data_IF_803704819123
#
_entry.id   IF_803704819123
#
_cell.length_a   1.000
_cell.length_b   1.000
_cell.length_c   1.000
_cell.angle_alpha   90.00
_cell.angle_beta   90.00
_cell.angle_gamma   90.00
#
_symmetry.space_group_name_H-M   'P 1'
#
loop_
_entity.id
_entity.type
_entity.pdbx_description
1 polymer ?
#
# COMPACT_ATOMS: atom_id res chain seq x y z
N UNK A 1 9.83 2.20 -32.46
CA UNK A 1 8.54 1.38 -30.67
C UNK A 1 8.75 2.55 -29.67
N UNK A 2 8.21 3.31 -29.11
CA UNK A 2 7.58 3.69 -27.57
C UNK A 2 7.34 2.75 -27.00
N UNK A 3 7.87 3.11 -26.04
CA UNK A 3 7.74 1.34 -24.82
C UNK A 3 6.79 2.75 -24.26
N UNK A 4 5.43 1.91 -23.85
CA UNK A 4 4.48 3.05 -23.17
C UNK A 4 5.26 3.07 -21.79
N UNK A 5 5.30 4.52 -21.62
CA UNK A 5 5.70 5.05 -20.54
C UNK A 5 5.08 4.48 -19.33
N UNK A 6 5.08 3.18 -18.51
CA UNK A 6 4.21 3.06 -17.47
C UNK A 6 4.59 3.84 -16.14
N UNK A 7 3.26 4.65 -16.93
CA UNK A 7 3.12 5.30 -15.45
C UNK A 7 3.10 4.69 -13.96
N UNK A 8 3.49 4.21 -13.22
CA UNK A 8 3.61 3.80 -12.13
C UNK A 8 3.55 4.62 -11.17
N UNK A 9 1.99 4.77 -10.22
CA UNK A 9 2.45 5.95 -9.20
C UNK A 9 2.78 4.89 -8.24
N UNK A 10 3.19 6.04 -7.28
CA UNK A 10 4.64 5.70 -6.26
C UNK A 10 3.52 6.43 -4.99
N UNK A 11 3.78 5.77 -4.02
CA UNK A 11 3.02 6.36 -2.33
C UNK A 11 4.16 5.97 -1.37
N UNK A 12 4.29 7.11 -0.92
CA UNK A 12 4.86 6.87 0.24
C UNK A 12 3.72 7.13 1.52
N UNK A 13 4.20 6.28 2.98
CA UNK A 13 2.97 6.12 3.75
C UNK A 13 3.98 5.67 4.76
N UNK A 14 3.85 6.56 5.61
CA UNK A 14 4.81 6.44 7.36
C UNK A 14 3.48 5.47 7.92
N UNK A 15 4.41 4.08 8.61
CA UNK A 15 3.95 3.54 9.82
C UNK A 15 3.50 4.35 10.69
N UNK A 16 2.31 4.33 11.18
CA UNK A 16 2.22 5.15 12.67
C UNK A 16 2.81 4.75 14.22
N UNK A 17 3.11 3.15 14.14
CA UNK A 17 3.16 2.52 14.93
C UNK A 17 4.87 2.68 15.28
N UNK A 18 5.02 2.75 13.90
CA UNK A 18 6.68 2.07 14.18
C UNK A 18 7.70 3.42 13.82
N UNK A 19 7.44 4.56 12.83
CA UNK A 19 7.57 5.42 12.77
C UNK A 19 8.21 5.29 10.93
N UNK A 20 8.34 4.31 10.42
CA UNK A 20 8.93 3.71 9.14
C UNK A 20 8.38 4.17 7.94
N UNK A 21 8.88 4.79 7.31
CA UNK A 21 8.42 5.10 5.82
C UNK A 21 8.69 3.96 4.85
N UNK A 22 7.47 3.60 3.89
CA UNK A 22 7.13 2.58 3.14
C UNK A 22 6.93 2.90 1.59
N UNK A 23 7.45 2.58 0.53
CA UNK A 23 6.89 3.34 0.00
C UNK A 23 6.10 1.92 -1.06
N UNK A 24 5.19 2.40 -1.89
CA UNK A 24 4.73 1.25 -2.51
C UNK A 24 4.01 1.66 -3.91
N UNK A 25 4.44 1.18 -5.08
CA UNK A 25 4.31 1.38 -6.48
C UNK A 25 4.00 0.21 -6.72
N UNK A 26 2.97 0.37 -7.95
CA UNK A 26 1.75 0.30 -8.43
C UNK A 26 1.64 0.23 -10.02
N UNK A 27 0.69 0.48 -11.18
CA UNK A 27 0.31 0.97 -12.21
C UNK A 27 -0.85 1.99 -12.22
N UNK A 28 -1.74 1.66 -10.87
CA UNK A 28 -2.67 2.89 -10.27
C UNK A 28 -2.47 3.32 -8.77
N UNK A 29 -2.58 4.27 -8.79
CA UNK A 29 -2.89 4.64 -7.14
C UNK A 29 -3.25 3.79 -6.18
N UNK A 30 -4.93 3.36 -6.91
CA UNK A 30 -6.04 2.56 -6.17
C UNK A 30 -4.89 1.21 -5.61
N UNK A 31 -4.31 0.35 -6.54
CA UNK A 31 -3.42 -0.60 -6.27
C UNK A 31 -2.18 -0.83 -5.36
N UNK A 32 -1.99 0.88 -5.29
CA UNK A 32 -0.65 1.28 -4.52
C UNK A 32 -1.24 0.91 -3.04
N UNK A 33 -2.85 1.99 -3.09
CA UNK A 33 -3.00 2.36 -1.44
C UNK A 33 -3.52 0.95 -1.40
N UNK A 34 -4.17 -0.12 -2.29
CA UNK A 34 -4.44 -1.22 -1.39
C UNK A 34 -3.09 -2.49 -0.78
N UNK A 35 -2.27 -2.40 -1.88
CA UNK A 35 -0.87 -2.86 -1.85
C UNK A 35 -0.41 -2.13 0.06
N UNK A 36 -0.48 -0.86 0.33
CA UNK A 36 -0.55 -0.32 1.94
C UNK A 36 -0.92 -1.01 2.83
N UNK A 37 -2.28 -0.77 2.65
CA UNK A 37 -3.70 -1.55 3.22
C UNK A 37 -3.24 -2.93 3.61
N UNK A 38 -2.96 -3.78 2.79
CA UNK A 38 -2.63 -5.06 2.78
C UNK A 38 -1.21 -5.09 3.68
N UNK A 39 -0.25 -4.53 3.74
CA UNK A 39 1.23 -4.16 4.35
C UNK A 39 0.53 -4.37 5.62
N UNK A 40 0.20 -3.04 5.83
CA UNK A 40 -0.32 -2.71 7.11
C UNK A 40 -1.30 -3.36 8.19
N UNK A 41 -1.88 -4.90 7.64
CA UNK A 41 -2.48 -5.40 8.41
C UNK A 41 -3.93 -4.67 8.57
N UNK A 42 -4.70 -3.11 7.97
CA UNK A 42 -5.91 -2.58 8.34
C UNK A 42 -6.78 -3.80 8.11
N UNK A 43 -7.02 -4.75 7.09
CA UNK A 43 -7.99 -5.89 6.29
C UNK A 43 -8.16 -6.93 7.96
N UNK A 44 -6.57 -7.07 8.60
CA UNK A 44 -7.01 -8.47 9.32
C UNK A 44 -7.07 -8.62 10.76
N UNK A 45 -7.28 -7.05 11.16
CA UNK A 45 -7.11 -6.45 12.93
C UNK A 45 -8.75 -6.82 12.91
N UNK A 46 -9.76 -6.65 12.19
CA UNK A 46 -11.19 -7.00 13.00
C UNK A 46 -12.09 -7.82 13.24
N UNK A 47 -11.09 -9.51 13.13
CA UNK A 47 -12.06 -10.31 12.93
C UNK A 47 -11.88 -11.40 14.28
N UNK A 48 -10.59 -10.95 15.30
CA UNK A 48 -9.84 -12.10 15.97
C UNK A 48 -10.40 -11.66 17.60
N UNK A 49 -11.06 -10.69 18.01
CA UNK A 49 -11.68 -9.96 19.11
C UNK A 49 -13.36 -10.20 19.37
N UNK A 50 -13.68 -11.35 19.33
CA UNK A 50 -15.46 -11.57 19.39
C UNK A 50 -15.26 -12.89 19.81
N UNK A 51 -14.82 -13.39 20.87
CA UNK A 51 -14.47 -14.77 21.56
C UNK A 51 -15.31 -14.45 23.60
#
# INVERSE_FOLDING_TARGET
MTTPEQVQVEVEIEDPDTGERHTFTADTEAEATAAAARFFGVDEAQERDND
#
